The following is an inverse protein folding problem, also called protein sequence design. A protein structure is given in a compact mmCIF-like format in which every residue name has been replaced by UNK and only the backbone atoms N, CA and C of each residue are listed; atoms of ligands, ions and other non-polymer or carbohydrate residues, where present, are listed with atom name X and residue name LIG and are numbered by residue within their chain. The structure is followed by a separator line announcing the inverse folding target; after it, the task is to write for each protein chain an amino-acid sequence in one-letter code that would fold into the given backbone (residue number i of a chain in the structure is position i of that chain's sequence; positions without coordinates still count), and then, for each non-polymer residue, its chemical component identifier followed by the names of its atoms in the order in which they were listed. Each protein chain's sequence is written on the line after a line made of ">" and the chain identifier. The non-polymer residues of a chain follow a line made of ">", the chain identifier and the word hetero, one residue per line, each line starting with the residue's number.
data_IF_413892690854
#
_entry.id   IF_413892690854
#
_cell.length_a   1.000
_cell.length_b   1.000
_cell.length_c   1.000
_cell.angle_alpha   90.00
_cell.angle_beta   90.00
_cell.angle_gamma   90.00
#
_symmetry.space_group_name_H-M   'P 1'
#
loop_
_entity.id
_entity.type
_entity.pdbx_description
1 polymer ?
#
# COMPACT_ATOMS: atom_id res chain seq x y z
N UNK A 1 18.64 1.62 3.99
CA UNK A 1 17.97 1.38 5.08
C UNK A 1 16.77 1.44 5.23
N UNK A 2 15.20 0.53 5.84
CA UNK A 2 14.52 0.35 5.93
C UNK A 2 14.08 1.50 6.86
N UNK A 3 12.99 2.31 6.44
CA UNK A 3 12.31 3.05 7.10
C UNK A 3 10.54 3.16 7.33
N UNK A 4 10.13 2.44 8.14
CA UNK A 4 8.74 3.26 8.51
C UNK A 4 8.13 4.08 8.64
N UNK A 5 7.51 4.71 7.36
CA UNK A 5 6.82 5.87 7.61
C UNK A 5 5.46 6.18 8.40
N UNK A 6 4.73 4.46 8.38
CA UNK A 6 3.13 5.13 8.73
C UNK A 6 2.87 3.24 8.98
N UNK A 7 1.87 3.35 10.05
CA UNK A 7 1.65 2.08 10.46
C UNK A 7 -0.07 2.35 10.65
N UNK A 8 -0.73 1.43 10.08
CA UNK A 8 -2.29 1.26 10.96
C UNK A 8 -2.69 0.11 9.71
N UNK A 9 -3.18 -0.71 11.56
CA UNK A 9 -3.43 -2.07 11.50
C UNK A 9 -2.52 -2.80 10.40
N UNK A 10 -3.28 -3.69 9.22
CA UNK A 10 -2.64 -4.40 8.88
C UNK A 10 -1.90 -3.18 7.05
N UNK A 11 -2.04 -2.17 7.31
CA UNK A 11 -1.35 -1.36 6.31
C UNK A 11 0.20 -0.58 6.80
N UNK A 12 1.15 -0.62 6.11
CA UNK A 12 2.35 -0.18 6.06
C UNK A 12 2.94 0.35 5.00
N UNK A 13 3.78 1.98 5.92
CA UNK A 13 3.91 2.46 4.93
C UNK A 13 5.66 2.60 4.66
N UNK A 14 6.71 2.00 3.76
CA UNK A 14 7.76 2.07 4.16
C UNK A 14 8.40 2.81 2.64
N UNK A 15 9.98 3.25 3.22
CA UNK A 15 10.89 3.55 2.68
C UNK A 15 11.98 2.68 2.53
N UNK A 16 12.29 2.15 1.59
CA UNK A 16 13.48 1.11 1.59
C UNK A 16 14.66 1.73 0.08
N UNK A 17 15.80 2.49 0.77
CA UNK A 17 16.41 3.31 0.04
C UNK A 17 15.83 4.59 -0.75
N UNK A 18 15.74 4.87 -1.92
CA UNK A 18 14.79 6.10 -2.86
C UNK A 18 13.90 5.72 -3.38
N UNK A 19 12.84 4.24 -3.14
CA UNK A 19 11.74 3.67 -3.31
C UNK A 19 10.92 3.97 -1.95
N UNK A 20 9.53 4.01 -2.19
CA UNK A 20 8.39 3.87 -1.65
C UNK A 20 7.48 2.76 -1.60
N UNK A 21 7.34 2.11 -0.94
CA UNK A 21 6.25 0.92 -0.71
C UNK A 21 4.85 1.22 -0.10
N UNK A 22 3.52 0.61 -0.19
CA UNK A 22 2.75 -0.13 0.54
C UNK A 22 2.99 -1.56 0.47
N UNK A 23 2.66 -1.68 2.00
CA UNK A 23 2.25 -3.22 2.18
C UNK A 23 1.22 -3.12 3.15
N UNK A 24 0.04 -4.25 2.71
CA UNK A 24 -1.59 -4.13 2.92
C UNK A 24 -1.93 -5.44 2.86
N UNK A 25 -2.98 -5.67 3.29
CA UNK A 25 -3.88 -7.43 3.46
C UNK A 25 -4.73 -6.46 1.97
N UNK A 26 -4.82 -7.47 1.32
CA UNK A 26 -5.68 -7.23 0.16
C UNK A 26 -6.80 -8.24 0.28
N UNK A 27 -6.82 -9.39 1.22
CA UNK A 27 -7.52 -9.96 1.71
C UNK A 27 -9.11 -9.76 2.38
N UNK A 28 -10.24 -10.16 1.86
CA UNK A 28 -11.14 -10.14 2.69
C UNK A 28 -11.93 -11.68 3.30
N UNK A 29 -11.58 -12.61 3.30
CA UNK A 29 -11.93 -13.78 4.55
C UNK A 29 -10.48 -14.55 4.62
N UNK A 30 -8.96 -14.53 3.67
CA UNK A 30 -7.85 -15.08 4.07
C UNK A 30 -7.09 -13.78 4.26
N UNK A 31 -6.21 -14.09 4.83
CA UNK A 31 -5.38 -12.85 4.95
C UNK A 31 -4.50 -13.01 3.16
N UNK A 32 -4.44 -12.09 2.49
CA UNK A 32 -3.76 -11.84 1.14
C UNK A 32 -2.81 -10.72 1.07
N UNK A 33 -1.80 -11.08 1.99
CA UNK A 33 -0.22 -9.99 2.40
C UNK A 33 -0.42 -9.47 0.64
N UNK A 34 -0.03 -8.28 0.21
CA UNK A 34 0.53 -7.93 -0.88
C UNK A 34 1.45 -6.19 -0.48
N UNK A 35 2.55 -6.11 -1.52
CA UNK A 35 3.32 -5.00 -1.59
C UNK A 35 3.68 -4.43 -2.55
N UNK A 36 3.01 -3.27 -2.99
CA UNK A 36 3.14 -2.52 -4.12
C UNK A 36 4.22 -1.10 -3.88
N UNK A 37 5.43 -1.24 -5.28
CA UNK A 37 5.79 0.12 -5.30
C UNK A 37 4.50 1.47 -5.48
N UNK A 38 5.04 2.31 -4.61
CA UNK A 38 4.07 4.12 -4.86
C UNK A 38 5.11 4.94 -4.94
N UNK A 39 4.62 6.27 -5.60
CA UNK A 39 5.45 7.39 -5.38
C UNK A 39 5.78 8.05 -3.98
N UNK A 40 7.24 9.05 -3.92
CA UNK A 40 6.78 9.92 -2.60
C UNK A 40 5.85 10.31 -2.64
N UNK A 41 5.14 11.29 -3.66
CA UNK A 41 3.92 11.74 -3.57
C UNK A 41 2.87 10.81 -2.76
N UNK A 42 2.76 9.69 -3.28
CA UNK A 42 1.82 9.12 -2.31
C UNK A 42 1.96 8.84 -1.05
N UNK A 43 3.40 7.79 -1.12
CA UNK A 43 3.54 7.76 0.48
C UNK A 43 3.46 9.46 1.14
N UNK A 44 3.40 10.48 0.38
CA UNK A 44 3.57 11.78 1.81
C UNK A 44 2.20 11.56 2.16
N UNK A 45 1.23 11.21 1.10
CA UNK A 45 -0.39 11.68 1.34
C UNK A 45 -0.63 10.75 1.86
N UNK A 46 -0.63 9.03 1.63
CA UNK A 46 -1.05 8.20 2.68
C UNK A 46 -0.72 8.18 4.07
N UNK A 47 0.74 8.52 4.24
CA UNK A 47 1.17 8.85 5.54
C UNK A 47 0.62 9.88 6.31
N UNK A 48 -0.50 10.65 5.95
CA UNK A 48 -0.90 11.94 7.01
C UNK A 48 -1.81 11.14 8.34
N UNK A 49 -2.67 10.95 7.71
CA UNK A 49 -3.47 9.67 9.05
C UNK A 49 -4.51 8.61 8.41
N UNK A 50 -4.87 7.67 9.14
CA UNK A 50 -5.90 6.55 8.81
C UNK A 50 -6.84 6.65 7.88
N UNK A 51 -7.41 7.64 7.52
CA UNK A 51 -8.04 7.96 6.76
C UNK A 51 -7.61 7.94 5.23
N UNK A 52 -6.53 8.70 5.10
CA UNK A 52 -5.58 9.11 3.98
C UNK A 52 -5.31 7.74 3.96
N UNK A 53 -4.62 6.57 4.65
CA UNK A 53 -3.90 5.36 4.42
C UNK A 53 -5.45 4.67 2.90
N UNK A 54 -6.59 4.97 4.20
CA UNK A 54 -7.20 3.74 3.81
C UNK A 54 -8.37 4.62 2.42
N UNK A 55 -8.19 5.56 1.93
CA UNK A 55 -8.54 6.31 0.97
C UNK A 55 -7.37 5.89 -0.41
N UNK A 56 -6.44 6.06 -0.10
CA UNK A 56 -5.23 5.66 -0.98
C UNK A 56 -5.63 4.52 -1.35
N UNK A 57 -5.42 3.33 -0.72
CA UNK A 57 -5.54 1.60 -0.52
C UNK A 57 -6.70 1.85 -1.64
N UNK A 58 -7.80 2.08 -1.77
CA UNK A 58 -9.07 2.28 -2.57
C UNK A 58 -8.38 2.62 -3.91
N UNK A 59 -7.91 4.12 -4.17
CA UNK A 59 -6.81 4.81 -5.51
C UNK A 59 -5.97 3.48 -6.27
N UNK A 60 -5.76 2.98 -5.17
CA UNK A 60 -4.17 2.12 -5.47
C UNK A 60 -4.93 0.57 -6.13
N UNK A 61 -5.99 0.15 -5.92
CA UNK A 61 -6.59 -1.49 -6.00
C UNK A 61 -7.55 -0.27 -7.10
N UNK A 62 -7.67 0.50 -7.58
CA UNK A 62 -8.52 0.95 -8.81
C UNK A 62 -7.25 0.75 -9.77
N UNK A 63 -6.19 1.65 -9.18
CA UNK A 63 -5.44 1.66 -10.46
C UNK A 63 -4.82 0.58 -11.29
N UNK A 64 -4.37 -0.39 -9.93
CA UNK A 64 -4.18 -2.03 -10.47
C UNK A 64 -5.04 -2.40 -11.15
N UNK A 65 -6.56 -2.06 -11.16
CA UNK A 65 -7.89 -3.21 -11.98
C UNK A 65 -7.24 -2.63 -13.37
N UNK A 66 -7.34 -0.95 -13.55
CA UNK A 66 -7.08 -0.48 -14.27
C UNK A 66 -5.84 -1.10 -15.33
N UNK A 67 -4.76 -1.47 -14.68
CA UNK A 67 -3.66 -2.12 -15.64
C UNK A 67 -3.72 -3.58 -15.56
N UNK A 68 -4.63 -4.07 -15.97
CA UNK A 68 -5.05 -5.56 -15.78
C UNK A 68 -4.45 -6.42 -14.28
N UNK A 69 -4.11 -5.93 -13.11
CA UNK A 69 -3.30 -6.46 -12.10
C UNK A 69 -4.58 -7.02 -10.73
N UNK A 70 -4.54 -8.48 -10.90
CA UNK A 70 -5.62 -7.84 -9.79
C UNK A 70 -5.11 -7.79 -8.65
N UNK A 71 -5.88 -6.83 -7.51
CA UNK A 71 -5.29 -6.38 -7.02
C UNK A 71 -5.76 -7.72 -5.44
N UNK A 72 -6.41 -7.98 -5.81
CA UNK A 72 -7.05 -9.27 -4.49
C UNK A 72 -5.87 -10.58 -4.11
N UNK A 73 -4.65 -10.77 -4.85
CA UNK A 73 -4.04 -11.39 -4.79
C UNK A 73 -2.51 -11.29 -4.05
N UNK A 74 -1.85 -12.18 -3.50
CA UNK A 74 -0.69 -11.90 -2.98
C UNK A 74 0.70 -11.97 -4.29
N UNK A 75 1.39 -11.17 -3.82
CA UNK A 75 2.85 -10.99 -4.64
C UNK A 75 4.02 -10.95 -3.56
N UNK A 76 3.95 -11.01 -2.32
CA UNK A 76 5.23 -11.21 -1.58
C UNK A 76 5.61 -12.73 -1.33
#
# INVERSE_FOLDING_TARGET
>A
MDNLLFKFRDVEIWKRNERYFIRYDAGGHVDVMREDEITEGDALKASVNEEAAIQFLFVLQERLISEGVDPYVSNV
#
